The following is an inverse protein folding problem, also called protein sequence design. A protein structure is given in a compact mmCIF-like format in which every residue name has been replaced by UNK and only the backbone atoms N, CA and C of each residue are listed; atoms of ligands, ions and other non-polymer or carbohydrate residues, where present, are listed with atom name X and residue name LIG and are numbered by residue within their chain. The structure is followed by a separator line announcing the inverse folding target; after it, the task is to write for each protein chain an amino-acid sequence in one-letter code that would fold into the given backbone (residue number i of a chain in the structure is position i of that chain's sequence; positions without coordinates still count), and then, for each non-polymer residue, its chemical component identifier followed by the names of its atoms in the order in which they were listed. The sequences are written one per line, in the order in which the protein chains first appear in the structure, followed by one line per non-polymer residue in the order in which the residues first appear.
data_IF_164008032833
#
_entry.id   IF_164008032833
#
_cell.length_a   1.000
_cell.length_b   1.000
_cell.length_c   1.000
_cell.angle_alpha   90.00
_cell.angle_beta   90.00
_cell.angle_gamma   90.00
#
_symmetry.space_group_name_H-M   'P 1'
#
loop_
_entity.id
_entity.type
_entity.pdbx_description
1 polymer ?
#
# COMPACT_ATOMS: atom_id res chain seq x y z
N UNK A 1 -82.60 -9.79 -7.45
CA UNK A 1 -81.62 -8.61 -7.44
C UNK A 1 -82.36 -7.54 -7.77
N UNK A 2 -82.15 -6.21 -7.11
CA UNK A 2 -82.57 -5.20 -8.16
C UNK A 2 -81.55 -4.92 -8.92
N UNK A 3 -81.72 -4.55 -10.10
CA UNK A 3 -80.47 -4.06 -11.20
C UNK A 3 -79.65 -2.67 -10.41
N UNK A 4 -78.64 -2.46 -10.20
CA UNK A 4 -77.40 -1.19 -9.66
C UNK A 4 -78.04 -0.63 -10.85
N UNK A 5 -78.28 -0.20 -11.93
CA UNK A 5 -78.60 0.47 -12.75
C UNK A 5 -80.15 0.88 -13.33
N UNK A 6 -80.89 0.51 -12.68
CA UNK A 6 -82.30 1.04 -13.10
C UNK A 6 -82.67 1.78 -13.22
N UNK A 7 -82.02 2.76 -12.16
CA UNK A 7 -82.34 4.72 -12.27
C UNK A 7 -81.70 5.21 -12.70
N UNK A 8 -82.32 6.24 -13.55
CA UNK A 8 -81.25 7.11 -14.54
C UNK A 8 -80.35 8.25 -13.75
N UNK A 9 -80.84 8.66 -12.53
CA UNK A 9 -80.16 9.41 -11.72
C UNK A 9 -78.76 8.55 -10.80
N UNK A 10 -78.86 7.44 -10.89
CA UNK A 10 -77.30 6.80 -10.39
C UNK A 10 -77.11 6.49 -11.79
N UNK A 11 -77.12 6.29 -13.01
CA UNK A 11 -76.12 6.33 -14.01
C UNK A 11 -75.68 7.70 -14.72
N UNK A 12 -76.34 8.83 -14.30
CA UNK A 12 -75.39 9.94 -14.23
C UNK A 12 -74.25 10.22 -13.11
N UNK A 13 -74.63 9.99 -11.86
CA UNK A 13 -73.77 9.64 -10.77
C UNK A 13 -72.69 9.18 -11.07
N UNK A 14 -72.83 7.94 -11.56
CA UNK A 14 -71.73 7.05 -11.73
C UNK A 14 -70.74 7.62 -12.91
N UNK A 15 -71.36 8.01 -14.23
CA UNK A 15 -70.70 8.50 -15.09
C UNK A 15 -69.75 9.82 -14.84
N UNK A 16 -70.55 10.75 -13.95
CA UNK A 16 -70.00 11.84 -13.54
C UNK A 16 -68.51 11.67 -12.88
N UNK A 17 -68.70 10.54 -11.52
CA UNK A 17 -67.84 10.31 -10.55
C UNK A 17 -66.39 9.60 -11.81
N UNK A 18 -66.99 8.81 -12.19
CA UNK A 18 -66.15 8.40 -13.53
C UNK A 18 -65.32 9.13 -14.27
N UNK A 19 -66.18 10.22 -15.18
CA UNK A 19 -65.66 11.84 -15.48
C UNK A 19 -64.36 12.34 -14.21
N UNK A 20 -64.64 12.70 -13.81
CA UNK A 20 -63.86 13.48 -12.57
C UNK A 20 -62.85 12.74 -11.82
N UNK A 21 -62.79 11.45 -11.38
CA UNK A 21 -61.65 10.44 -11.37
C UNK A 21 -61.05 10.82 -12.60
N UNK A 22 -60.84 10.36 -13.89
CA UNK A 22 -60.37 10.72 -15.05
C UNK A 22 -59.66 12.12 -15.13
N UNK A 23 -60.72 12.98 -15.36
CA UNK A 23 -60.03 14.47 -15.14
C UNK A 23 -59.31 14.30 -14.16
N UNK A 24 -59.03 13.95 -12.88
CA UNK A 24 -58.29 13.79 -11.70
C UNK A 24 -57.13 13.38 -12.06
N UNK A 25 -57.35 12.15 -12.31
CA UNK A 25 -55.99 11.20 -13.30
C UNK A 25 -55.27 11.54 -13.87
N UNK A 26 -55.83 12.09 -15.12
CA UNK A 26 -54.89 13.15 -15.99
C UNK A 26 -54.18 14.50 -15.85
N UNK A 27 -54.68 15.13 -14.85
CA UNK A 27 -54.66 16.45 -14.18
C UNK A 27 -52.88 15.93 -13.10
N UNK A 28 -53.08 14.62 -12.37
CA UNK A 28 -52.68 13.74 -11.67
C UNK A 28 -51.18 13.58 -12.38
N UNK A 29 -51.53 13.24 -13.01
CA UNK A 29 -50.46 12.76 -14.30
C UNK A 29 -49.63 13.64 -14.82
N UNK A 30 -50.15 14.56 -15.31
CA UNK A 30 -49.42 15.63 -16.14
C UNK A 30 -48.83 16.72 -15.50
N UNK A 31 -49.39 16.74 -14.50
CA UNK A 31 -48.69 17.58 -13.02
C UNK A 31 -46.99 16.76 -12.46
N UNK A 32 -47.34 14.77 -12.35
CA UNK A 32 -46.39 14.17 -11.96
C UNK A 32 -44.76 14.38 -13.17
N UNK A 33 -45.44 14.56 -14.57
CA UNK A 33 -44.62 14.44 -15.51
C UNK A 33 -43.73 15.92 -15.51
N UNK A 34 -44.83 16.63 -15.53
CA UNK A 34 -44.11 18.15 -15.10
C UNK A 34 -43.28 18.28 -14.03
N UNK A 35 -43.65 17.73 -12.66
CA UNK A 35 -42.70 17.70 -11.47
C UNK A 35 -40.94 16.79 -12.01
N UNK A 36 -41.27 15.81 -12.73
CA UNK A 36 -40.79 14.56 -12.98
C UNK A 36 -39.35 15.30 -13.98
N UNK A 37 -39.60 16.62 -15.07
CA UNK A 37 -39.10 17.07 -15.56
C UNK A 37 -38.31 18.28 -15.07
N UNK A 38 -38.82 18.74 -14.13
CA UNK A 38 -37.60 19.63 -13.35
C UNK A 38 -37.06 19.21 -12.10
N UNK A 39 -37.89 18.05 -11.92
CA UNK A 39 -36.59 17.10 -10.55
C UNK A 39 -35.57 16.81 -11.55
N UNK A 40 -35.47 16.22 -12.53
CA UNK A 40 -34.50 15.91 -13.65
C UNK A 40 -33.56 16.82 -13.79
N UNK A 41 -34.04 18.34 -13.78
CA UNK A 41 -33.11 19.25 -14.25
C UNK A 41 -31.85 19.13 -13.32
N UNK A 42 -30.74 20.11 -13.10
CA UNK A 42 -29.37 20.83 -12.46
C UNK A 42 -29.66 21.56 -11.87
N UNK A 43 -30.90 22.15 -11.92
CA UNK A 43 -30.81 23.92 -11.37
C UNK A 43 -31.86 24.02 -10.34
N UNK A 44 -31.70 24.96 -9.24
CA UNK A 44 -32.04 24.60 -7.98
C UNK A 44 -33.76 25.21 -8.35
N UNK A 45 -33.65 26.28 -8.71
CA UNK A 45 -34.74 26.70 -9.21
C UNK A 45 -36.09 25.60 -9.57
N UNK A 46 -35.09 24.90 -10.72
CA UNK A 46 -36.42 23.77 -11.29
C UNK A 46 -36.81 22.42 -10.11
N UNK A 47 -35.68 22.67 -9.34
CA UNK A 47 -36.10 21.37 -8.35
C UNK A 47 -37.47 22.05 -6.71
N UNK A 48 -37.38 23.46 -6.88
CA UNK A 48 -38.33 23.93 -5.92
C UNK A 48 -39.78 24.26 -6.57
N UNK A 49 -39.49 24.28 -8.06
CA UNK A 49 -40.81 24.30 -8.92
C UNK A 49 -41.72 22.88 -8.78
N UNK A 50 -40.03 21.67 -9.18
CA UNK A 50 -40.84 20.43 -8.60
C UNK A 50 -41.83 20.08 -7.20
N UNK A 51 -41.04 20.75 -6.34
CA UNK A 51 -41.31 20.17 -5.04
C UNK A 51 -43.22 21.05 -4.96
N UNK A 52 -42.70 22.02 -5.50
CA UNK A 52 -44.50 23.32 -5.28
C UNK A 52 -45.66 21.74 -5.96
N UNK A 53 -45.11 21.37 -7.21
CA UNK A 53 -46.27 20.38 -7.87
C UNK A 53 -46.34 19.08 -7.50
N UNK A 54 -45.17 18.71 -6.76
CA UNK A 54 -45.45 17.46 -6.11
C UNK A 54 -44.47 17.29 -4.30
N UNK A 55 -44.84 18.30 -3.58
CA UNK A 55 -44.76 17.98 -2.21
C UNK A 55 -44.34 17.00 -1.76
N UNK A 56 -44.53 15.74 -1.79
CA UNK A 56 -44.40 14.76 -1.61
C UNK A 56 -43.55 13.66 -1.93
N UNK A 57 -42.48 14.21 -2.71
CA UNK A 57 -41.58 13.50 -3.43
C UNK A 57 -40.21 13.91 -2.42
N UNK A 58 -39.59 13.51 -1.82
CA UNK A 58 -38.59 13.61 -1.02
C UNK A 58 -37.54 14.32 -1.82
N UNK A 59 -37.31 13.57 -2.66
CA UNK A 59 -35.80 13.03 -3.49
C UNK A 59 -36.27 15.22 -4.04
N UNK A 60 -36.73 15.86 -4.42
CA UNK A 60 -36.59 16.91 -4.98
C UNK A 60 -36.37 18.03 -3.53
N UNK A 61 -36.93 17.85 -2.37
CA UNK A 61 -36.31 18.26 -1.04
C UNK A 61 -35.41 18.09 -0.42
N UNK A 62 -34.50 17.19 -0.91
CA UNK A 62 -33.43 16.36 -0.85
C UNK A 62 -31.97 16.65 -1.90
N UNK A 63 -32.68 17.21 -2.82
CA UNK A 63 -31.47 18.21 -3.89
C UNK A 63 -31.82 19.78 -3.39
N UNK A 64 -32.51 19.59 -2.95
CA UNK A 64 -32.81 21.46 -2.63
C UNK A 64 -31.86 21.98 -1.43
N UNK A 65 -32.23 20.93 -0.38
CA UNK A 65 -31.29 20.90 0.61
C UNK A 65 -29.44 20.49 0.56
N UNK A 66 -29.43 19.83 -0.40
CA UNK A 66 -27.55 19.27 -0.88
C UNK A 66 -27.33 20.60 -1.49
N UNK A 67 -27.86 21.17 -1.95
CA UNK A 67 -27.51 22.54 -2.76
C UNK A 67 -27.25 23.76 -1.67
N UNK A 68 -28.23 23.86 -0.96
CA UNK A 68 -28.04 24.74 0.15
C UNK A 68 -26.74 24.48 1.02
N UNK A 69 -26.25 23.60 1.03
CA UNK A 69 -25.52 22.98 2.39
C UNK A 69 -24.18 22.88 1.18
N UNK A 70 -23.94 22.80 -0.02
CA UNK A 70 -22.70 22.62 -0.35
C UNK A 70 -22.30 23.79 -1.67
N UNK A 71 -23.35 24.74 -1.65
CA UNK A 71 -22.93 25.77 -2.49
C UNK A 71 -21.81 26.51 -1.61
N UNK A 72 -20.73 26.58 -2.28
CA UNK A 72 -19.77 27.14 -1.76
C UNK A 72 -19.74 28.81 -1.71
N UNK A 73 -20.61 29.85 -2.44
CA UNK A 73 -20.58 30.96 -2.38
C UNK A 73 -22.13 31.22 -1.35
N UNK A 74 -22.94 30.68 -1.31
CA UNK A 74 -24.07 31.09 -0.68
C UNK A 74 -24.97 29.71 0.37
N UNK A 75 -23.26 29.38 1.05
CA UNK A 75 -24.08 28.04 1.65
C UNK A 75 -24.91 28.43 2.92
N UNK A 76 -26.13 27.53 3.21
CA UNK A 76 -27.95 28.37 4.04
C UNK A 76 -28.08 26.75 4.64
N UNK A 77 -27.27 26.34 5.54
CA UNK A 77 -27.07 25.88 6.40
C UNK A 77 -28.76 25.57 7.39
N UNK A 78 -29.12 26.79 7.64
CA UNK A 78 -30.27 26.51 8.26
C UNK A 78 -31.45 26.10 7.16
N UNK A 79 -31.50 26.48 6.41
CA UNK A 79 -32.60 26.37 5.08
C UNK A 79 -32.11 24.38 4.19
N UNK A 80 -30.84 24.50 4.40
CA UNK A 80 -30.50 23.19 3.92
C UNK A 80 -31.04 21.94 4.99
N UNK A 81 -30.83 22.22 6.37
CA UNK A 81 -31.61 21.30 7.21
C UNK A 81 -33.44 21.12 7.13
N UNK A 82 -33.61 22.60 6.45
CA UNK A 82 -35.31 22.73 6.78
C UNK A 82 -35.75 21.30 5.47
N UNK A 83 -34.65 21.53 4.17
CA UNK A 83 -35.03 20.88 3.20
C UNK A 83 -35.02 19.42 3.69
N UNK A 84 -33.94 19.05 3.95
CA UNK A 84 -33.36 18.19 4.95
C UNK A 84 -34.28 17.17 5.33
N UNK A 85 -34.64 17.84 7.20
CA UNK A 85 -35.86 17.51 7.30
C UNK A 85 -37.13 17.13 6.73
N UNK A 86 -37.72 17.81 5.55
CA UNK A 86 -38.78 17.39 5.06
C UNK A 86 -38.69 16.11 4.14
N UNK A 87 -37.13 16.06 3.35
CA UNK A 87 -36.91 14.69 2.91
C UNK A 87 -37.31 13.68 3.53
N UNK A 88 -36.08 13.85 5.00
CA UNK A 88 -36.59 12.48 6.13
C UNK A 88 -37.71 12.22 6.48
N UNK A 89 -38.67 13.29 6.42
CA UNK A 89 -40.04 12.77 6.90
C UNK A 89 -41.09 12.37 5.74
N UNK A 90 -40.67 12.68 4.78
CA UNK A 90 -41.29 12.05 3.24
C UNK A 90 -40.85 10.88 3.06
N UNK A 91 -39.81 10.15 3.13
CA UNK A 91 -38.85 9.14 3.25
C UNK A 91 -38.05 8.85 4.44
N UNK A 92 -38.38 8.12 6.07
CA UNK A 92 -37.86 8.24 6.81
C UNK A 92 -36.84 6.52 6.84
N UNK A 93 -37.38 6.00 5.82
CA UNK A 93 -36.25 5.09 5.72
C UNK A 93 -34.65 5.42 4.94
N UNK A 94 -34.74 6.00 4.18
CA UNK A 94 -33.27 7.03 3.17
C UNK A 94 -32.37 6.53 4.53
N UNK A 95 -30.87 6.22 4.72
CA UNK A 95 -30.18 6.54 5.21
C UNK A 95 -29.54 7.69 4.86
N UNK A 96 -29.35 7.66 3.39
CA UNK A 96 -28.74 8.97 2.82
C UNK A 96 -29.16 10.35 3.01
N UNK A 97 -30.16 10.29 2.91
CA UNK A 97 -31.14 11.97 3.60
C UNK A 97 -30.69 11.96 4.90
N UNK A 98 -31.07 11.17 5.74
CA UNK A 98 -30.22 10.93 7.83
C UNK A 98 -28.58 11.50 7.46
N UNK A 99 -27.84 10.75 6.73
CA UNK A 99 -26.73 11.17 6.72
C UNK A 99 -26.26 12.68 6.34
N UNK A 100 -26.95 12.71 5.44
CA UNK A 100 -27.08 14.57 5.06
C UNK A 100 -27.40 15.46 5.78
N UNK A 101 -28.30 14.99 6.59
CA UNK A 101 -29.29 16.06 7.50
C UNK A 101 -27.81 15.76 8.65
N UNK A 102 -28.06 15.12 9.39
CA UNK A 102 -26.54 14.97 10.34
C UNK A 102 -25.79 15.30 9.94
N UNK A 103 -25.14 15.09 9.32
CA UNK A 103 -23.74 15.95 8.55
C UNK A 103 -24.39 18.16 8.71
N UNK A 104 -25.15 17.84 8.27
CA UNK A 104 -25.43 19.30 8.31
C UNK A 104 -25.98 20.04 9.58
N UNK A 105 -26.25 19.04 10.51
CA UNK A 105 -26.45 19.93 12.01
C UNK A 105 -25.54 19.60 12.59
N UNK A 106 -24.66 18.88 12.37
CA UNK A 106 -22.93 18.93 12.53
C UNK A 106 -22.12 19.96 12.01
N UNK A 107 -22.73 20.17 11.15
CA UNK A 107 -21.79 21.92 10.63
C UNK A 107 -22.25 22.69 11.37
N UNK A 108 -23.77 22.94 11.43
CA UNK A 108 -24.38 24.02 12.30
C UNK A 108 -24.25 24.17 14.02
N UNK A 109 -23.41 22.97 14.42
CA UNK A 109 -22.66 22.92 15.85
C UNK A 109 -24.02 22.54 16.84
N UNK A 110 -25.37 21.41 16.03
CA UNK A 110 -26.43 20.91 16.58
C UNK A 110 -25.73 19.81 16.63
N UNK A 111 -24.50 18.91 17.76
CA UNK A 111 -24.05 17.41 17.45
C UNK A 111 -25.14 16.58 18.56
N UNK A 112 -25.69 17.00 19.31
CA UNK A 112 -26.93 15.77 19.95
C UNK A 112 -28.06 15.92 18.89
N UNK A 113 -28.88 16.45 17.47
CA UNK A 113 -29.10 16.11 17.13
C UNK A 113 -28.97 15.40 16.18
N UNK A 114 -27.58 15.89 15.47
CA UNK A 114 -26.82 15.46 14.13
C UNK A 114 -26.20 13.46 14.81
N UNK A 115 -26.20 13.35 15.88
CA UNK A 115 -25.82 12.04 16.48
C UNK A 115 -27.03 11.38 16.46
N UNK A 116 -28.04 11.51 17.00
CA UNK A 116 -29.60 11.31 16.78
C UNK A 116 -29.69 10.75 15.21
N UNK A 117 -29.56 11.57 13.87
CA UNK A 117 -29.92 10.85 12.79
C UNK A 117 -28.53 10.00 12.12
N UNK A 118 -27.28 10.20 12.40
CA UNK A 118 -26.13 9.02 12.75
C UNK A 118 -26.49 7.70 12.81
N UNK A 119 -26.85 7.54 14.17
CA UNK A 119 -27.41 5.63 14.73
C UNK A 119 -29.12 6.23 14.20
N UNK A 120 -29.66 6.36 13.94
CA UNK A 120 -31.06 5.90 13.03
C UNK A 120 -30.51 5.93 11.27
N UNK A 121 -29.58 5.98 11.13
CA UNK A 121 -28.93 5.79 9.71
C UNK A 121 -28.23 4.27 9.79
N UNK A 122 -27.17 4.04 11.01
CA UNK A 122 -26.66 2.69 11.18
C UNK A 122 -27.77 1.69 11.72
N UNK A 123 -29.12 2.48 12.88
CA UNK A 123 -30.13 1.09 12.40
C UNK A 123 -30.57 0.51 11.05
N UNK A 124 -30.87 1.70 10.33
CA UNK A 124 -31.31 1.07 8.94
C UNK A 124 -30.77 0.62 7.97
N UNK A 125 -28.95 0.78 8.10
CA UNK A 125 -28.46 0.03 7.23
C UNK A 125 -27.09 -0.03 7.85
N UNK A 126 -26.96 -1.00 8.51
CA UNK A 126 -26.12 -1.35 9.73
C UNK A 126 -24.95 -2.12 8.63
N UNK A 127 -24.62 -2.68 7.53
CA UNK A 127 -23.51 -2.89 6.39
C UNK A 127 -23.07 -2.14 5.55
N UNK A 128 -23.82 -0.30 5.88
CA UNK A 128 -23.15 0.50 5.00
C UNK A 128 -22.07 1.14 5.36
N UNK A 129 -20.88 0.43 4.26
CA UNK A 129 -19.98 1.38 4.23
C UNK A 129 -19.57 3.17 4.92
N UNK A 130 -20.27 3.26 3.81
CA UNK A 130 -20.84 5.24 3.90
C UNK A 130 -21.05 5.48 5.07
N UNK A 131 -22.32 4.90 5.68
CA UNK A 131 -23.04 5.61 6.97
C UNK A 131 -22.20 5.30 8.05
N UNK A 132 -21.49 4.16 8.44
CA UNK A 132 -20.13 4.05 9.48
C UNK A 132 -18.90 4.40 9.51
N UNK A 133 -18.55 4.99 8.01
CA UNK A 133 -17.53 6.17 7.82
C UNK A 133 -18.17 7.37 8.27
N UNK A 134 -19.42 8.05 7.82
CA UNK A 134 -19.67 9.28 8.23
C UNK A 134 -19.86 9.55 9.66
N UNK A 135 -20.76 7.72 10.27
CA UNK A 135 -20.81 8.75 11.37
C UNK A 135 -19.43 8.28 12.32
N UNK A 136 -18.58 7.06 11.95
CA UNK A 136 -17.34 7.46 12.55
C UNK A 136 -16.07 8.24 12.44
N UNK A 137 -16.46 8.86 11.76
CA UNK A 137 -16.23 10.57 11.71
C UNK A 137 -16.63 11.71 12.54
N UNK A 138 -17.76 11.29 12.76
CA UNK A 138 -18.74 12.15 13.37
C UNK A 138 -17.68 12.22 15.17
N UNK A 139 -18.00 10.70 15.15
CA UNK A 139 -17.47 10.12 16.69
C UNK A 139 -16.26 10.68 17.01
N UNK A 140 -15.44 10.43 15.87
CA UNK A 140 -13.89 11.14 16.49
C UNK A 140 -13.81 12.85 15.87
N UNK A 141 -14.41 13.52 15.68
CA UNK A 141 -14.57 14.83 16.14
C UNK A 141 -14.85 15.28 17.41
N UNK A 142 -16.07 14.33 18.15
CA UNK A 142 -16.28 14.77 19.12
C UNK A 142 -15.45 13.62 20.15
N UNK A 143 -14.52 13.45 19.40
CA UNK A 143 -13.40 12.80 20.98
C UNK A 143 -13.58 11.58 21.51
N UNK A 144 -14.92 10.97 20.91
CA UNK A 144 -15.44 9.68 21.28
C UNK A 144 -14.48 8.42 20.86
N UNK A 145 -13.46 8.37 21.00
CA UNK A 145 -12.33 7.48 19.83
C UNK A 145 -12.80 6.01 20.06
N UNK A 146 -12.95 5.27 21.22
CA UNK A 146 -13.41 4.06 21.11
C UNK A 146 -14.76 3.89 20.17
N UNK A 147 -15.64 4.61 20.19
CA UNK A 147 -16.84 4.49 19.48
C UNK A 147 -16.56 4.85 17.85
N UNK A 148 -16.04 5.54 17.77
CA UNK A 148 -15.37 5.99 16.48
C UNK A 148 -14.58 4.69 15.99
N UNK A 149 -13.74 4.08 16.76
CA UNK A 149 -12.81 2.88 15.61
C UNK A 149 -13.57 1.57 15.87
N UNK A 150 -14.89 1.66 16.27
CA UNK A 150 -15.82 0.23 15.94
C UNK A 150 -16.54 1.12 14.65
N UNK A 151 -17.02 1.99 14.48
CA UNK A 151 -17.69 2.45 13.03
C UNK A 151 -16.65 2.97 12.12
N UNK A 152 -15.38 3.07 12.52
CA UNK A 152 -14.23 3.22 11.73
C UNK A 152 -14.21 1.15 10.99
N UNK A 153 -14.05 0.88 11.84
CA UNK A 153 -13.84 -0.48 11.25
C UNK A 153 -14.78 -0.98 10.74
N UNK A 154 -16.29 -1.06 11.17
CA UNK A 154 -16.93 -1.53 9.98
C UNK A 154 -17.06 -0.80 8.82
N UNK A 155 -16.52 0.31 8.90
CA UNK A 155 -16.53 0.76 7.37
C UNK A 155 -15.34 -0.26 6.48
N UNK A 156 -14.48 -0.02 7.08
CA UNK A 156 -13.24 -0.97 6.17
C UNK A 156 -13.19 -2.28 6.39
N UNK A 157 -14.29 -2.44 6.60
CA UNK A 157 -14.21 -4.05 6.79
C UNK A 157 -15.53 -4.29 5.60
N UNK A 158 -16.11 -3.29 4.92
CA UNK A 158 -17.34 -3.35 3.57
C UNK A 158 -16.69 -3.21 2.83
N UNK A 159 -15.62 -1.85 2.71
CA UNK A 159 -15.17 -1.39 1.82
C UNK A 159 -13.57 -0.79 1.98
N UNK A 160 -12.51 -1.42 2.13
CA UNK A 160 -11.18 -1.95 2.04
C UNK A 160 -10.35 -0.71 1.38
N UNK A 161 -11.39 0.29 0.39
CA UNK A 161 -10.20 1.38 -0.09
C UNK A 161 -10.38 2.32 1.25
N UNK A 162 -11.18 2.51 1.49
CA UNK A 162 -11.03 3.41 2.85
C UNK A 162 -10.10 3.40 3.86
N UNK A 163 -9.31 1.86 3.93
CA UNK A 163 -8.04 1.62 4.24
C UNK A 163 -7.26 2.63 5.12
N UNK A 164 -6.43 3.09 3.84
CA UNK A 164 -5.59 3.93 3.83
C UNK A 164 -5.87 5.47 5.05
N UNK A 165 -7.14 5.58 4.53
CA UNK A 165 -7.82 7.31 5.22
C UNK A 165 -8.08 6.12 6.57
N UNK A 166 -8.96 5.20 6.97
CA UNK A 166 -9.04 4.99 8.35
C UNK A 166 -7.30 4.83 9.22
N UNK A 167 -6.41 4.35 8.50
CA UNK A 167 -4.95 4.01 9.35
C UNK A 167 -4.72 5.52 9.36
N UNK A 168 -4.43 6.68 8.81
CA UNK A 168 -3.95 7.49 8.59
C UNK A 168 -4.54 8.64 9.83
N UNK A 169 -6.21 8.65 9.78
CA UNK A 169 -6.58 9.21 10.29
C UNK A 169 -6.74 8.23 12.01
N UNK A 170 -6.59 7.03 12.21
CA UNK A 170 -6.48 6.67 13.63
C UNK A 170 -5.15 7.48 14.34
N UNK A 171 -4.27 6.62 13.25
CA UNK A 171 -2.89 7.15 13.66
C UNK A 171 -2.91 9.19 14.48
N UNK A 172 -3.01 9.76 13.47
CA UNK A 172 -3.54 10.95 13.75
C UNK A 172 -3.82 11.62 15.35
N UNK A 173 -5.08 10.91 15.81
CA UNK A 173 -5.95 10.88 16.78
C UNK A 173 -5.51 10.47 17.70
N UNK A 174 -4.77 9.37 17.52
CA UNK A 174 -4.00 8.31 18.66
C UNK A 174 -3.31 7.51 18.00
N UNK A 175 -1.69 8.22 18.27
CA UNK A 175 -0.57 7.39 17.68
C UNK A 175 -0.56 6.23 18.51
N UNK A 176 -1.15 4.73 18.83
CA UNK A 176 -0.60 3.84 19.67
C UNK A 176 -1.11 2.71 18.37
N UNK A 177 0.18 1.90 18.09
CA UNK A 177 0.06 1.18 17.06
C UNK A 177 -1.22 -0.25 17.53
N UNK A 178 -0.91 -0.54 18.75
CA UNK A 178 -2.55 -1.31 19.41
C UNK A 178 -3.77 -0.82 19.13
N UNK A 179 -4.14 0.05 18.96
CA UNK A 179 -5.39 1.13 18.26
C UNK A 179 -5.78 0.62 17.19
N UNK A 180 -4.35 0.65 16.06
CA UNK A 180 -4.68 0.25 14.68
C UNK A 180 -4.92 -1.44 14.84
N UNK A 181 -4.12 -1.81 15.47
CA UNK A 181 -4.67 -3.22 15.40
C UNK A 181 -5.26 -3.74 15.80
N UNK A 182 -6.04 -3.78 17.00
CA UNK A 182 -7.20 -4.15 17.54
C UNK A 182 -8.21 -3.35 17.87
N UNK A 183 -8.25 -2.57 17.21
CA UNK A 183 -9.48 -1.58 16.96
C UNK A 183 -9.79 -1.37 15.66
N UNK A 184 -8.99 -0.86 14.67
CA UNK A 184 -9.58 -0.28 13.62
C UNK A 184 -9.05 -1.28 12.06
N UNK A 185 -7.92 -1.90 12.26
CA UNK A 185 -7.78 -3.04 11.29
C UNK A 185 -8.80 -3.62 11.33
N UNK A 186 -9.31 -4.23 9.70
CA UNK A 186 -9.66 -5.89 9.39
C UNK A 186 -8.55 -6.90 9.88
N UNK A 187 -9.24 -7.86 10.43
CA UNK A 187 -7.67 -9.12 10.50
C UNK A 187 -7.28 -9.87 9.45
N UNK A 188 -6.48 -9.05 8.08
CA UNK A 188 -6.45 -9.39 7.39
C UNK A 188 -5.16 -8.92 6.70
N UNK A 189 -4.40 -9.84 6.02
CA UNK A 189 -2.99 -9.29 5.15
C UNK A 189 -2.83 -7.95 4.52
N UNK A 190 -4.38 -8.01 4.41
CA UNK A 190 -4.14 -6.50 3.44
C UNK A 190 -4.58 -5.19 4.28
N UNK A 191 -5.08 -5.35 5.64
CA UNK A 191 -5.05 -4.04 6.28
C UNK A 191 -3.58 -4.23 6.83
N UNK A 192 -2.77 -5.16 7.08
CA UNK A 192 -1.36 -5.03 8.05
C UNK A 192 -0.79 -4.28 6.72
N UNK A 193 -0.74 -5.14 5.68
CA UNK A 193 0.34 -4.14 4.07
C UNK A 193 0.02 -2.74 4.47
N UNK A 194 -1.19 -2.42 4.26
CA UNK A 194 -1.36 -0.90 4.05
C UNK A 194 -0.76 0.11 5.44
N UNK A 195 -1.09 -0.52 6.50
CA UNK A 195 -0.89 0.22 7.91
C UNK A 195 0.88 0.06 8.09
N UNK A 196 1.39 -0.53 7.45
CA UNK A 196 2.77 -1.03 7.22
C UNK A 196 3.63 0.38 6.64
N UNK A 197 3.11 0.16 5.33
CA UNK A 197 2.85 1.57 4.32
C UNK A 197 2.62 2.63 4.60
N UNK A 198 1.90 2.76 5.75
CA UNK A 198 1.81 4.11 6.03
C UNK A 198 2.77 4.29 6.86
N UNK A 199 3.21 3.43 8.01
CA UNK A 199 4.26 3.62 8.87
C UNK A 199 5.64 3.78 8.72
N UNK A 200 5.81 3.15 7.68
CA UNK A 200 7.20 3.29 6.88
C UNK A 200 7.11 4.91 6.38
N UNK A 201 6.20 4.85 5.72
CA UNK A 201 6.10 6.78 5.06
C UNK A 201 6.09 7.66 6.26
N UNK A 202 5.55 7.47 7.50
CA UNK A 202 5.86 7.73 8.75
C UNK A 202 7.10 8.12 9.67
N UNK A 203 7.71 7.00 9.15
CA UNK A 203 8.80 6.84 9.47
C UNK A 203 8.79 6.35 10.98
N UNK A 204 7.77 6.00 11.48
CA UNK A 204 7.22 5.25 12.62
C UNK A 204 7.71 3.40 12.81
N UNK A 205 9.42 3.20 13.24
CA UNK A 205 9.89 2.27 13.33
C UNK A 205 8.99 1.41 13.79
N UNK A 206 8.76 1.56 14.88
CA UNK A 206 8.79 0.43 16.23
C UNK A 206 7.14 -0.18 16.12
N UNK A 207 6.32 0.82 15.58
CA UNK A 207 4.96 0.55 15.34
C UNK A 207 4.91 -0.58 13.89
N UNK A 208 5.95 -0.08 13.26
CA UNK A 208 5.97 -0.53 11.98
C UNK A 208 6.30 -2.44 12.13
N UNK A 209 7.49 -2.29 13.11
CA UNK A 209 7.51 -3.85 13.35
C UNK A 209 6.21 -4.40 14.15
N UNK A 210 5.72 -3.83 15.41
CA UNK A 210 4.61 -4.60 16.10
C UNK A 210 3.28 -4.51 14.69
N UNK A 211 3.18 -4.03 13.67
CA UNK A 211 2.17 -4.51 12.38
C UNK A 211 3.01 -5.61 11.90
N UNK A 212 4.49 -5.71 11.75
CA UNK A 212 5.04 -6.70 10.89
C UNK A 212 5.28 -7.85 11.90
N UNK A 213 5.15 -8.11 13.27
CA UNK A 213 4.75 -9.20 13.88
C UNK A 213 3.29 -9.59 13.45
N UNK A 214 2.27 -8.72 14.08
CA UNK A 214 0.81 -9.68 13.24
C UNK A 214 0.89 -10.06 12.01
N UNK A 215 1.55 -9.36 10.73
CA UNK A 215 1.24 -9.47 9.81
C UNK A 215 1.98 -11.06 9.36
N UNK A 216 3.38 -10.87 9.56
CA UNK A 216 3.62 -12.53 9.23
C UNK A 216 3.29 -13.67 10.24
N UNK A 217 2.79 -13.60 11.42
CA UNK A 217 2.06 -14.72 12.38
C UNK A 217 0.96 -15.29 11.17
N UNK A 218 0.56 -14.51 10.11
CA UNK A 218 -0.71 -15.02 9.54
C UNK A 218 -0.44 -15.92 8.12
N UNK A 219 1.19 -15.53 8.21
CA UNK A 219 1.94 -16.29 6.81
C UNK A 219 1.03 -15.86 5.72
N UNK A 220 1.54 -14.83 5.05
CA UNK A 220 1.11 -14.09 4.35
C UNK A 220 1.64 -14.11 3.04
N UNK A 221 1.32 -13.77 1.35
CA UNK A 221 2.57 -13.77 0.50
C UNK A 221 3.40 -12.34 0.71
N UNK A 222 4.39 -12.29 0.66
CA UNK A 222 5.46 -11.44 0.90
C UNK A 222 5.26 -10.25 -0.40
N UNK A 223 4.93 -9.31 -0.19
CA UNK A 223 5.15 -7.89 -0.98
C UNK A 223 6.81 -7.19 -0.74
N UNK A 224 6.98 -7.94 -2.11
CA UNK A 224 8.97 -7.64 -1.86
C UNK A 224 8.90 -5.84 -1.92
N UNK A 225 8.18 -5.35 -2.78
CA UNK A 225 8.25 -4.24 -3.13
C UNK A 225 8.41 -3.12 -1.47
N UNK A 226 7.15 -3.28 -0.95
CA UNK A 226 6.99 -2.75 0.52
C UNK A 226 7.63 -3.47 2.00
N UNK A 227 8.57 -4.80 1.43
CA UNK A 227 9.37 -5.30 2.53
C UNK A 227 10.77 -4.25 2.06
N UNK A 228 11.29 -4.21 1.18
CA UNK A 228 12.35 -3.19 0.50
C UNK A 228 12.11 -2.19 1.11
N UNK A 229 11.16 -1.08 1.14
CA UNK A 229 10.84 0.11 1.44
C UNK A 229 10.91 0.00 3.52
N UNK A 230 10.46 -0.81 4.03
CA UNK A 230 10.56 -1.70 5.04
C UNK A 230 11.61 -1.48 5.93
N UNK A 231 12.38 -2.37 5.31
CA UNK A 231 13.87 -2.47 5.55
C UNK A 231 15.11 -1.82 5.66
N UNK A 232 14.94 -0.85 4.22
CA UNK A 232 15.60 0.36 4.08
C UNK A 232 15.22 1.42 5.66
N UNK A 233 13.95 1.73 5.77
CA UNK A 233 13.67 2.53 6.47
C UNK A 233 14.61 1.71 8.09
N UNK A 234 14.19 0.87 8.61
CA UNK A 234 14.76 0.64 9.83
C UNK A 234 16.43 0.37 9.27
N UNK A 235 17.28 0.24 8.65
CA UNK A 235 18.81 0.25 8.22
C UNK A 235 19.01 1.75 8.77
N UNK A 236 18.01 2.97 8.18
CA UNK A 236 18.55 4.34 7.83
C UNK A 236 18.13 4.42 9.35
N UNK A 237 17.38 3.86 10.55
CA UNK A 237 17.30 4.54 11.68
C UNK A 237 18.51 3.88 12.42
N UNK A 238 19.31 2.81 11.62
CA UNK A 238 20.61 2.38 13.01
C UNK A 238 19.76 1.25 13.34
N UNK A 239 18.97 0.29 12.76
CA UNK A 239 18.30 -0.67 13.18
C UNK A 239 18.43 -2.25 12.36
N UNK A 240 19.65 -2.50 12.41
CA UNK A 240 20.11 -3.90 11.64
C UNK A 240 19.46 -4.83 11.91
N UNK A 241 19.47 -4.98 13.57
CA UNK A 241 19.52 -6.45 13.75
C UNK A 241 18.02 -6.78 13.60
N UNK A 242 16.76 -5.81 13.48
CA UNK A 242 15.07 -5.39 13.15
C UNK A 242 15.00 -6.18 11.83
N UNK A 243 16.02 -5.23 10.91
CA UNK A 243 15.76 -5.27 9.86
C UNK A 243 16.22 -6.85 9.16
N UNK A 244 17.10 -7.59 9.58
CA UNK A 244 17.61 -8.72 9.76
C UNK A 244 16.92 -9.56 10.13
N UNK A 245 15.91 -9.42 10.90
CA UNK A 245 15.16 -10.15 11.40
C UNK A 245 14.00 -10.37 10.07
N UNK A 246 13.08 -9.26 9.93
CA UNK A 246 11.92 -8.72 8.74
C UNK A 246 12.71 -9.21 8.04
N UNK A 247 13.94 -9.40 7.47
CA UNK A 247 14.22 -10.31 6.00
C UNK A 247 14.26 -11.16 6.22
N UNK A 248 14.76 -12.28 7.46
CA UNK A 248 14.95 -13.52 7.51
C UNK A 248 13.47 -14.50 7.80
N UNK A 249 12.55 -13.61 8.56
CA UNK A 249 11.33 -13.94 8.38
C UNK A 249 10.58 -13.43 7.06
N UNK A 250 10.14 -12.65 6.13
CA UNK A 250 10.05 -12.91 4.84
C UNK A 250 9.98 -13.66 3.93
N UNK A 251 11.81 -14.17 4.20
CA UNK A 251 12.21 -15.23 3.15
C UNK A 251 12.07 -16.32 3.54
N UNK A 252 11.67 -16.40 4.51
CA UNK A 252 11.43 -17.74 5.60
C UNK A 252 9.78 -18.04 5.07
N UNK A 253 9.05 -17.06 5.39
CA UNK A 253 7.86 -17.61 4.89
C UNK A 253 6.92 -18.13 3.57
N UNK A 254 8.25 -17.41 2.77
CA UNK A 254 8.25 -17.60 0.74
C UNK A 254 8.38 -19.21 0.41
N UNK A 255 8.99 -19.38 1.85
CA UNK A 255 9.78 -20.83 1.68
C UNK A 255 11.47 -20.79 0.69
N UNK A 256 11.71 -19.63 0.67
CA UNK A 256 12.81 -18.85 0.21
C UNK A 256 14.01 -19.25 1.42
N UNK A 257 14.19 -20.56 0.87
CA UNK A 257 15.28 -20.99 2.22
C UNK A 257 16.52 -20.45 2.43
N UNK A 258 16.66 -19.98 3.19
CA UNK A 258 17.16 -18.59 4.34
C UNK A 258 19.07 -18.75 3.80
N UNK A 259 19.98 -18.10 4.31
CA UNK A 259 21.06 -17.71 4.63
C UNK A 259 21.81 -19.01 5.49
N UNK A 260 21.06 -19.24 6.30
CA UNK A 260 20.87 -20.91 7.08
C UNK A 260 20.69 -22.02 6.47
N UNK A 261 20.53 -22.39 5.61
CA UNK A 261 20.42 -23.00 4.68
C UNK A 261 21.82 -23.09 3.64
N UNK A 262 23.07 -22.56 4.05
CA UNK A 262 24.04 -22.43 2.92
C UNK A 262 25.14 -22.36 4.13
N UNK A 263 25.35 -23.32 4.65
CA UNK A 263 26.51 -23.34 5.91
C UNK A 263 26.69 -22.21 7.16
N UNK A 264 25.55 -21.77 7.12
CA UNK A 264 25.86 -20.31 7.93
C UNK A 264 26.73 -19.12 7.24
N UNK A 265 26.21 -18.94 6.17
CA UNK A 265 26.91 -17.75 5.25
C UNK A 265 26.29 -16.96 5.75
N UNK A 266 26.68 -15.67 5.77
CA UNK A 266 26.00 -14.30 5.94
C UNK A 266 24.96 -13.60 4.26
N UNK A 267 25.61 -14.01 3.17
CA UNK A 267 25.24 -13.36 1.93
C UNK A 267 23.96 -14.70 1.50
N UNK A 268 22.79 -13.56 1.58
CA UNK A 268 22.00 -14.46 0.33
C UNK A 268 21.86 -14.60 -0.51
N UNK A 269 21.28 -16.28 -1.06
CA UNK A 269 21.45 -16.58 -2.38
C UNK A 269 22.96 -16.30 -3.16
N UNK A 270 23.83 -16.55 -2.82
CA UNK A 270 25.40 -16.68 -3.00
C UNK A 270 25.74 -17.64 -3.83
N UNK A 271 24.96 -18.60 -4.75
CA UNK A 271 25.00 -19.23 -5.70
C UNK A 271 23.90 -19.05 -6.78
N UNK A 272 23.50 -17.65 -6.65
CA UNK A 272 22.43 -17.59 -7.53
C UNK A 272 21.53 -18.40 -8.27
N UNK A 273 21.02 -18.90 -7.44
CA UNK A 273 20.16 -20.01 -7.55
C UNK A 273 18.84 -19.46 -7.53
N UNK A 274 18.86 -18.47 -7.59
CA UNK A 274 16.98 -17.17 -7.47
C UNK A 274 17.34 -16.33 -8.58
N UNK A 275 16.18 -15.62 -8.99
CA UNK A 275 16.28 -14.36 -9.32
C UNK A 275 16.77 -13.34 -8.86
N UNK A 276 17.28 -11.65 -9.07
CA UNK A 276 17.89 -11.02 -8.20
C UNK A 276 16.82 -10.17 -7.29
N UNK A 277 16.90 -10.63 -6.48
CA UNK A 277 15.77 -9.81 -5.50
C UNK A 277 15.67 -8.41 -5.98
N UNK A 278 16.70 -7.29 -6.41
CA UNK A 278 16.76 -6.32 -6.58
C UNK A 278 16.45 -5.14 -5.27
N UNK A 279 16.77 -5.78 -4.04
CA UNK A 279 16.09 -4.93 -2.88
C UNK A 279 16.45 -5.59 -1.55
N UNK A 280 16.13 -5.13 -0.57
CA UNK A 280 16.67 -5.39 0.41
C UNK A 280 18.02 -6.17 0.62
N UNK A 281 18.56 -7.54 1.48
CA UNK A 281 19.45 -7.94 1.31
C UNK A 281 20.02 -8.84 0.52
N UNK A 282 19.31 -9.13 -0.70
CA UNK A 282 19.66 -9.61 -1.64
C UNK A 282 20.43 -9.00 -2.63
N UNK A 283 20.77 -10.07 -3.81
CA UNK A 283 21.69 -9.29 -4.93
C UNK A 283 20.80 -8.32 -6.50
N UNK A 284 21.58 -7.47 -6.23
CA UNK A 284 21.22 -6.45 -7.24
C UNK A 284 22.20 -6.20 -8.38
N UNK A 285 21.44 -6.28 -9.29
CA UNK A 285 22.22 -5.77 -10.61
C UNK A 285 21.48 -4.55 -10.74
N UNK A 286 22.84 -3.29 -12.12
CA UNK A 286 22.40 -2.53 -12.44
C UNK A 286 22.85 -2.51 -14.00
N UNK A 287 21.78 -1.86 -14.64
CA UNK A 287 22.26 -2.46 -16.10
C UNK A 287 23.43 -0.58 -16.82
N UNK A 288 24.41 -1.16 -17.25
CA UNK A 288 25.16 -0.24 -17.82
C UNK A 288 25.66 -0.50 -18.95
N UNK A 289 25.98 0.88 -19.84
CA UNK A 289 26.35 0.37 -21.87
C UNK A 289 27.96 -0.04 -21.62
N UNK A 290 28.03 -1.23 -22.38
CA UNK A 290 29.34 -2.27 -22.29
C UNK A 290 29.05 -3.07 -21.20
N UNK A 291 28.36 -3.61 -20.47
CA UNK A 291 28.13 -4.98 -19.72
C UNK A 291 26.80 -5.31 -19.96
N UNK A 292 26.69 -6.55 -20.48
CA UNK A 292 24.98 -7.01 -19.83
C UNK A 292 25.40 -8.70 -18.92
N UNK A 293 24.26 -7.99 -17.70
CA UNK A 293 24.23 -9.93 -17.30
C UNK A 293 23.17 -10.40 -17.50
N UNK A 294 23.74 -11.89 -17.15
CA UNK A 294 22.45 -12.88 -17.51
C UNK A 294 22.94 -14.17 -16.47
N UNK A 295 21.86 -15.22 -16.40
CA UNK A 295 22.46 -16.38 -15.27
C UNK A 295 22.36 -17.38 -16.60
N UNK A 296 24.01 -17.97 -16.45
CA UNK A 296 24.40 -19.23 -16.99
C UNK A 296 24.32 -20.73 -16.90
N UNK A 297 23.58 -21.75 -17.59
CA UNK A 297 22.82 -22.75 -17.22
C UNK A 297 24.39 -23.78 -17.20
N UNK A 298 25.15 -23.65 -17.75
CA UNK A 298 26.28 -24.07 -18.68
C UNK A 298 27.50 -24.13 -17.90
N UNK A 299 27.94 -22.62 -17.85
CA UNK A 299 29.01 -22.74 -16.49
C UNK A 299 28.94 -22.30 -15.25
N UNK A 300 28.89 -23.19 -14.56
CA UNK A 300 29.05 -22.85 -12.99
C UNK A 300 29.62 -23.33 -12.07
N UNK A 301 30.00 -23.37 -11.30
CA UNK A 301 30.67 -23.57 -9.85
C UNK A 301 30.01 -24.57 -9.72
N UNK A 302 28.87 -24.35 -9.24
CA UNK A 302 27.79 -25.31 -8.10
C UNK A 302 26.79 -25.06 -8.79
N UNK A 303 25.50 -25.67 -8.40
CA UNK A 303 23.94 -25.81 -8.33
C UNK A 303 23.82 -25.74 -9.85
N UNK A 304 22.80 -25.15 -10.29
CA UNK A 304 22.01 -25.25 -11.68
C UNK A 304 22.29 -23.97 -12.46
N UNK A 305 22.85 -22.62 -12.14
CA UNK A 305 23.38 -21.82 -12.67
C UNK A 305 24.31 -20.76 -12.32
N UNK A 306 24.98 -19.93 -12.45
CA UNK A 306 25.62 -18.65 -11.92
C UNK A 306 25.67 -17.36 -12.62
N UNK A 307 26.23 -16.51 -12.10
CA UNK A 307 25.88 -15.17 -12.46
C UNK A 307 27.04 -14.97 -13.53
N UNK A 308 26.56 -14.31 -14.87
CA UNK A 308 27.30 -13.94 -15.75
C UNK A 308 27.20 -12.93 -16.22
N UNK A 309 28.36 -12.10 -16.82
CA UNK A 309 28.78 -10.40 -17.45
C UNK A 309 29.37 -10.13 -18.55
N UNK A 310 28.73 -10.40 -19.41
CA UNK A 310 29.61 -9.94 -20.60
C UNK A 310 29.85 -8.76 -21.08
N UNK A 311 31.17 -8.16 -21.22
CA UNK A 311 31.93 -6.94 -21.75
C UNK A 311 31.64 -6.67 -23.16
N UNK A 312 31.32 -6.06 -23.96
CA UNK A 312 31.81 -5.90 -25.28
C UNK A 312 32.42 -5.73 -26.20
N UNK A 313 33.73 -4.41 -24.65
CA UNK A 313 34.97 -4.55 -26.05
C UNK A 313 34.65 -2.47 -25.85
N UNK A 314 33.46 -2.17 -26.26
CA UNK A 314 33.02 -0.87 -26.50
C UNK A 314 33.65 0.32 -25.46
N UNK A 315 34.15 0.48 -23.81
CA UNK A 315 34.18 1.15 -22.96
C UNK A 315 35.37 0.80 -21.65
N UNK A 316 35.98 1.49 -21.89
CA UNK A 316 37.21 1.28 -20.53
C UNK A 316 35.82 1.72 -19.37
N UNK A 317 35.19 0.70 -18.88
CA UNK A 317 33.93 0.48 -18.24
C UNK A 317 34.77 0.69 -16.69
N UNK A 318 34.30 1.44 -15.47
CA UNK A 318 34.21 1.16 -14.29
C UNK A 318 32.91 -0.01 -13.90
N UNK A 319 33.19 -0.77 -13.47
CA UNK A 319 32.31 -2.11 -12.91
C UNK A 319 31.94 -2.40 -11.62
N UNK A 320 30.89 -1.51 -10.88
CA UNK A 320 30.17 -2.19 -9.21
C UNK A 320 29.05 -2.25 -9.39
N UNK A 321 28.42 -2.66 -10.28
CA UNK A 321 26.97 -2.93 -10.63
C UNK A 321 26.58 -4.27 -10.17
N UNK A 322 26.97 -5.38 -10.29
CA UNK A 322 26.62 -6.40 -9.27
C UNK A 322 27.54 -6.67 -7.77
N UNK A 323 26.60 -6.35 -7.09
CA UNK A 323 26.39 -5.99 -5.36
C UNK A 323 25.03 -6.94 -4.67
N UNK A 324 25.48 -6.95 -3.30
CA UNK A 324 24.91 -6.97 -2.20
C UNK A 324 25.23 -6.16 -0.90
N UNK A 325 24.10 -6.02 -0.27
CA UNK A 325 24.17 -5.70 1.22
C UNK A 325 24.12 -6.55 2.11
N UNK A 326 24.99 -6.70 2.98
CA UNK A 326 25.41 -8.11 4.00
C UNK A 326 25.50 -7.27 5.05
N UNK A 327 24.48 -7.62 6.52
CA UNK A 327 24.20 -7.53 7.85
C UNK A 327 25.55 -8.48 8.42
N UNK A 328 26.37 -7.30 9.23
CA UNK A 328 27.85 -7.88 9.85
C UNK A 328 27.56 -7.38 11.60
N UNK A 329 27.91 -8.25 11.92
CA UNK A 329 28.33 -7.62 13.74
C UNK A 329 29.76 -6.87 13.36
N UNK A 330 29.79 -5.59 14.77
CA UNK A 330 31.01 -4.45 14.72
C UNK A 330 32.12 -5.30 15.37
N UNK A 331 33.25 -4.88 14.86
CA UNK A 331 34.04 -5.36 15.64
C UNK A 331 34.40 -6.92 15.62
N UNK A 332 33.99 -7.55 14.80
CA UNK A 332 33.70 -9.16 14.24
C UNK A 332 34.38 -9.30 13.00
N UNK A 333 35.41 -10.72 13.30
CA UNK A 333 36.45 -10.95 12.32
C UNK A 333 35.71 -12.18 11.68
N UNK A 334 35.85 -11.75 9.75
CA UNK A 334 34.71 -12.88 9.29
C UNK A 334 36.01 -13.47 7.65
N UNK A 335 35.66 -14.15 7.27
CA UNK A 335 35.87 -15.10 5.72
C UNK A 335 35.05 -14.75 4.91
N UNK A 336 35.66 -13.97 3.65
CA UNK A 336 34.69 -13.92 2.98
C UNK A 336 35.30 -14.94 1.82
N UNK A 337 34.53 -15.74 1.04
CA UNK A 337 34.83 -16.72 0.00
C UNK A 337 33.79 -16.16 -1.39
N UNK A 338 34.50 -16.39 -2.54
CA UNK A 338 33.52 -16.58 -4.07
C UNK A 338 34.31 -17.20 -4.58
N UNK A 339 33.60 -17.87 -5.81
CA UNK A 339 34.41 -18.34 -7.19
C UNK A 339 34.14 -17.37 -8.14
N UNK A 340 35.13 -16.96 -8.74
CA UNK A 340 35.27 -16.19 -9.51
C UNK A 340 35.82 -17.02 -11.14
N UNK A 341 35.44 -17.09 -12.27
CA UNK A 341 36.01 -17.54 -13.52
C UNK A 341 36.03 -16.45 -14.16
N UNK A 342 36.99 -16.32 -15.49
CA UNK A 342 37.41 -14.97 -16.19
C UNK A 342 37.48 -16.07 -17.82
N UNK A 343 36.87 -15.17 -18.59
CA UNK A 343 36.90 -15.35 -19.89
C UNK A 343 37.75 -14.24 -21.13
N UNK A 344 38.75 -14.02 -21.26
CA UNK A 344 39.34 -13.23 -22.40
C UNK A 344 39.12 -11.69 -21.99
N UNK A 345 39.36 -11.35 -20.32
CA UNK A 345 39.67 -9.83 -19.80
C UNK A 345 40.82 -9.49 -20.59
N UNK A 346 40.34 -8.26 -21.57
CA UNK A 346 41.10 -7.95 -22.18
C UNK A 346 42.52 -7.15 -21.53
N UNK A 347 41.96 -6.16 -20.53
CA UNK A 347 42.20 -5.22 -20.24
C UNK A 347 43.61 -5.59 -18.79
N UNK A 348 44.16 -4.72 -18.16
CA UNK A 348 45.57 -4.94 -17.10
C UNK A 348 44.49 -4.59 -16.02
N UNK A 349 43.47 -4.13 -15.81
CA UNK A 349 42.35 -3.62 -14.73
C UNK A 349 41.74 -4.72 -14.37
N UNK A 350 41.75 -6.36 -14.96
CA UNK A 350 41.25 -6.77 -14.43
C UNK A 350 39.47 -7.34 -13.64
N UNK A 351 39.28 -8.47 -13.06
CA UNK A 351 38.07 -8.45 -12.39
C UNK A 351 38.17 -8.91 -11.03
N UNK A 352 37.76 -8.40 -9.64
CA UNK A 352 37.71 -8.92 -8.00
C UNK A 352 36.74 -8.64 -7.17
N UNK A 353 36.64 -9.12 -6.27
CA UNK A 353 35.36 -8.27 -5.26
C UNK A 353 36.24 -7.50 -4.39
N UNK A 354 35.40 -6.87 -4.26
CA UNK A 354 35.42 -5.28 -2.83
C UNK A 354 34.80 -5.60 -2.07
N UNK A 355 34.91 -5.87 -0.53
CA UNK A 355 34.73 -6.00 0.44
C UNK A 355 34.81 -4.23 1.06
N UNK A 356 33.47 -3.07 1.13
CA UNK A 356 33.66 -2.15 1.80
C UNK A 356 32.72 -1.68 3.25
N UNK A 357 32.52 -1.22 3.45
CA UNK A 357 31.13 -0.39 4.59
C UNK A 357 31.19 0.56 3.78
N UNK A 358 29.95 0.53 3.16
CA UNK A 358 29.62 2.14 1.92
C UNK A 358 29.60 3.39 3.17
N UNK A 359 29.21 3.11 4.37
CA UNK A 359 28.81 4.59 5.31
C UNK A 359 30.40 5.18 5.28
N UNK A 360 31.33 3.95 5.75
CA UNK A 360 32.44 4.21 6.20
C UNK A 360 33.77 3.45 5.79
N UNK A 361 33.98 3.85 4.02
CA UNK A 361 34.82 3.28 3.50
C UNK A 361 36.29 3.17 3.84
N UNK A 362 36.84 4.33 4.50
CA UNK A 362 38.11 3.93 5.79
C UNK A 362 38.09 3.08 6.98
N UNK A 363 36.74 2.65 7.83
CA UNK A 363 36.68 1.90 8.56
C UNK A 363 36.93 0.17 8.13
N UNK A 364 36.59 0.01 5.87
CA UNK A 364 36.57 -0.64 5.97
C UNK A 364 36.57 -0.80 4.06
N UNK A 365 37.46 -1.43 3.21
CA UNK A 365 37.73 -1.50 2.28
C UNK A 365 39.19 -2.61 1.63
N UNK A 366 38.41 -3.88 1.69
CA UNK A 366 38.99 -4.95 1.04
C UNK A 366 38.71 -5.62 -0.23
N UNK A 367 40.27 -5.63 -0.87
CA UNK A 367 39.74 -6.11 -2.11
C UNK A 367 40.64 -7.47 -2.34
N UNK A 368 40.24 -8.16 -2.90
CA UNK A 368 40.61 -9.69 -3.60
C UNK A 368 41.51 -9.35 -5.12
N UNK A 369 42.86 -10.64 -4.95
CA UNK A 369 43.15 -10.79 -6.26
C UNK A 369 42.42 -10.15 -7.31
N UNK A 370 43.08 -9.60 -8.27
CA UNK A 370 42.75 -9.16 -9.44
C UNK A 370 42.71 -10.33 -10.73
N UNK A 371 41.84 -10.71 -11.19
CA UNK A 371 42.08 -11.95 -12.23
C UNK A 371 41.78 -11.54 -13.48
N UNK A 372 42.87 -11.75 -14.12
CA UNK A 372 43.16 -11.11 -15.57
C UNK A 372 43.08 -12.06 -16.65
N UNK A 373 42.52 -11.93 -18.35
CA UNK A 373 42.88 -12.78 -19.29
C UNK A 373 41.83 -14.21 -19.03
N UNK A 374 42.05 -15.05 -19.29
CA UNK A 374 41.26 -16.28 -18.93
C UNK A 374 42.01 -17.31 -17.92
N UNK A 375 41.04 -16.69 -16.93
CA UNK A 375 41.52 -17.97 -15.20
C UNK A 375 39.97 -19.04 -15.07
N UNK A 376 40.47 -20.33 -15.03
CA UNK A 376 39.21 -21.57 -14.43
C UNK A 376 38.37 -20.35 -13.28
N UNK A 377 37.71 -21.80 -13.04
CA UNK A 377 36.80 -21.31 -11.65
C UNK A 377 38.12 -20.99 -10.51
N UNK A 378 38.41 -19.93 -9.64
CA UNK A 378 38.85 -19.59 -8.54
C UNK A 378 38.41 -19.33 -7.59
N UNK A 379 38.97 -19.31 -6.27
CA UNK A 379 38.62 -19.25 -5.19
C UNK A 379 38.97 -17.92 -4.72
N UNK A 380 38.52 -17.09 -4.32
CA UNK A 380 38.64 -16.01 -3.99
C UNK A 380 38.44 -15.97 -2.56
N UNK A 381 39.13 -15.88 -1.59
CA UNK A 381 39.50 -15.89 -0.14
C UNK A 381 39.78 -14.61 0.72
N UNK A 382 39.39 -14.05 1.57
CA UNK A 382 40.42 -13.09 2.40
C UNK A 382 39.75 -12.63 3.73
N UNK A 383 40.28 -12.61 4.87
CA UNK A 383 39.61 -12.61 5.81
C UNK A 383 39.87 -11.04 6.33
N UNK A 384 38.43 -10.08 7.18
CA UNK A 384 38.59 -9.05 7.37
C UNK A 384 37.99 -8.62 8.56
N UNK A 385 38.25 -7.82 9.14
CA UNK A 385 37.59 -7.21 10.56
C UNK A 385 36.93 -6.11 10.20
N UNK A 386 35.28 -6.14 10.61
CA UNK A 386 34.90 -5.19 10.58
C UNK A 386 34.87 -3.81 11.88
N UNK A 387 34.87 -2.53 11.14
CA UNK A 387 35.12 -1.27 12.01
C UNK A 387 34.26 -1.70 13.47
N UNK A 388 34.41 -0.85 14.18
CA UNK A 388 33.46 -1.05 15.86
C UNK A 388 32.03 -0.24 15.89
N UNK A 389 31.56 0.41 14.36
CA UNK A 389 30.74 1.11 14.13
C UNK A 389 30.12 0.26 12.66
N UNK A 390 30.70 -1.10 12.29
CA UNK A 390 30.25 -1.20 10.57
C UNK A 390 29.34 -2.25 11.45
N UNK A 391 27.91 -2.26 10.57
CA UNK A 391 26.63 -3.44 11.12
C UNK A 391 26.40 -3.65 9.37
N UNK A 392 26.65 -3.13 8.50
CA UNK A 392 26.58 -3.64 7.26
C UNK A 392 27.82 -3.30 6.23
N UNK A 393 27.99 -4.28 5.61
CA UNK A 393 29.02 -4.07 4.39
C UNK A 393 28.29 -4.46 3.02
N UNK A 394 29.14 -3.66 1.90
CA UNK A 394 28.95 -3.94 0.86
C UNK A 394 29.67 -5.15 0.00
N UNK A 395 29.20 -6.14 -0.34
CA UNK A 395 30.25 -7.23 -1.20
C UNK A 395 29.47 -7.18 -2.89
N UNK A 396 30.52 -6.90 -3.42
CA UNK A 396 30.55 -6.40 -4.61
C UNK A 396 31.67 -6.62 -6.02
N UNK A 397 31.14 -7.09 -7.24
CA UNK A 397 32.17 -7.12 -8.26
C UNK A 397 32.65 -5.95 -8.92
N UNK A 398 34.32 -6.18 -8.56
CA UNK A 398 35.08 -4.58 -8.86
C UNK A 398 35.31 -4.66 -10.25
N UNK A 399 35.71 -3.42 -11.12
CA UNK A 399 36.32 -3.47 -12.30
C UNK A 399 37.15 -1.74 -11.94
N UNK A 400 38.02 -1.78 -11.95
CA UNK A 400 38.64 -0.16 -12.37
C UNK A 400 39.44 0.25 -13.98
N UNK A 401 38.70 1.24 -13.97
CA UNK A 401 39.23 2.07 -15.53
C UNK A 401 40.45 1.93 -15.61
N UNK A 402 41.28 1.08 -16.65
CA UNK A 402 42.43 0.76 -17.14
C UNK A 402 43.24 2.22 -17.90
N UNK A 403 44.10 2.60 -17.42
CA UNK A 403 45.44 3.80 -17.75
C UNK A 403 45.89 3.44 -18.87
N UNK A 404 46.03 2.18 -19.74
CA UNK A 404 46.38 2.39 -20.61
C UNK A 404 46.00 2.63 -22.50
N UNK A 405 46.31 2.33 -23.30
CA UNK A 405 45.45 2.54 -24.20
C UNK A 405 44.75 1.42 -25.15
N UNK A 406 44.99 0.67 -24.57
CA UNK A 406 44.16 -0.79 -25.22
C UNK A 406 43.17 -0.90 -23.90
N UNK A 407 42.75 0.16 -23.32
CA UNK A 407 41.76 0.01 -21.94
C UNK A 407 40.26 0.04 -22.38
N UNK A 408 39.66 -0.40 -23.58
CA UNK A 408 38.41 -1.27 -23.67
C UNK A 408 38.05 -2.07 -23.21
N UNK A 409 37.12 -2.89 -22.08
CA UNK A 409 36.91 -3.85 -21.87
C UNK A 409 36.10 -5.17 -22.41
N UNK A 410 36.88 -5.77 -23.24
CA UNK A 410 36.12 -7.31 -23.42
C UNK A 410 35.94 -8.25 -22.59
N UNK A 411 35.61 -9.18 -23.11
CA UNK A 411 35.71 -10.66 -22.28
C UNK A 411 34.06 -11.04 -21.08
N UNK A 412 34.03 -12.30 -20.31
CA UNK A 412 33.08 -12.63 -20.12
C UNK A 412 33.74 -12.84 -18.20
N UNK A 413 33.07 -12.73 -17.50
CA UNK A 413 33.26 -12.90 -16.14
C UNK A 413 31.75 -13.77 -15.37
N UNK A 414 32.07 -15.06 -14.75
CA UNK A 414 31.30 -15.40 -14.21
C UNK A 414 31.63 -15.60 -12.20
N UNK A 415 30.33 -15.32 -11.88
CA UNK A 415 30.19 -15.73 -10.03
C UNK A 415 29.64 -16.42 -9.76
N UNK A 416 29.89 -17.14 -9.01
CA UNK A 416 29.52 -18.32 -8.18
C UNK A 416 29.62 -18.62 -7.04
N UNK A 417 28.94 -19.28 -5.49
CA UNK A 417 29.29 -19.70 -4.19
C UNK A 417 30.19 -18.80 -3.37
N UNK A 418 29.52 -17.68 -2.95
CA UNK A 418 29.73 -16.02 -2.66
C UNK A 418 28.94 -16.45 -1.34
N UNK A 419 30.15 -16.23 -0.25
CA UNK A 419 29.84 -16.80 1.18
C UNK A 419 30.95 -15.01 1.97
N UNK A 420 30.14 -15.08 3.24
CA UNK A 420 30.48 -14.45 4.54
C UNK A 420 30.30 -15.16 5.50
N UNK A 421 31.37 -15.60 6.15
CA UNK A 421 31.18 -17.03 7.82
C UNK A 421 32.27 -15.71 8.91
N UNK A 422 31.67 -16.20 9.84
CA UNK A 422 32.33 -16.01 11.28
C UNK A 422 33.81 -16.01 10.95
N UNK A 423 34.73 -15.88 11.49
CA UNK A 423 35.98 -16.33 11.49
C UNK A 423 35.82 -16.70 12.99
N UNK A 424 35.13 -18.60 12.70
CA UNK A 424 35.93 -19.40 14.30
C UNK A 424 34.68 -20.41 13.92
N UNK A 425 33.78 -20.10 12.55
CA UNK A 425 32.92 -21.43 12.28
C UNK A 425 34.21 -22.34 11.17
N UNK A 426 34.53 -23.16 12.37
CA UNK A 426 34.92 -24.22 11.64
C UNK A 426 33.92 -25.29 11.12
N UNK A 427 33.74 -25.77 10.61
CA UNK A 427 32.86 -26.60 9.69
C UNK A 427 32.07 -27.82 10.30
#
# INVERSE_FOLDING_TARGET
MPEPFANPTRRWAVIALTTAVAVWLIYAAVNHERASHYGASSKPDDWSRASKIEPANAENWYRLGRYRHLDFDHADLPLAISYYRRAVQLNPRSAFYKLDLASALEMSGNDIEAEKYYRAAQENYPISAEVSWKYGNFLLRQQRLPEAYAEIHRAVVVDPKLLPLAVSRSWHSDPDVRVLLDKVLPNTPAGDWEALSFLVQAQEGTAALAVWNHLIAQKPSIDWRKLFAFTNMLVNQDRFEEAGSVWREATAAEKVSSPASEGGSLVFDGRFERDLSGGGFGWRQQDIPGADFDFDTSEKHSGTRSARIVFDGTQNLSYEHLYQIVLVAPGTRYRFRGFLRTDQISTDSGMRFEIRDPRRPQDLDVLTPNEKGTEPWTLEEVEFTTGPQTHLIQILLRRLPSARLDNRLNGTVWVDDVAVLPAGSSR
#
